data_IF_324831711992
#
_entry.id   IF_324831711992
#
_cell.length_a   1.000
_cell.length_b   1.000
_cell.length_c   1.000
_cell.angle_alpha   90.00
_cell.angle_beta   90.00
_cell.angle_gamma   90.00
#
_symmetry.space_group_name_H-M   'P 1'
#
loop_
_entity.id
_entity.type
_entity.pdbx_description
1 polymer ?
#
# COMPACT_ATOMS: atom_id res chain seq x y z
N UNK A 1 -32.91 15.84 -0.52
CA UNK A 1 -31.32 16.33 -0.20
C UNK A 1 -30.48 15.54 0.26
N UNK A 2 -29.58 15.19 -0.23
CA UNK A 2 -28.10 14.93 0.26
C UNK A 2 -27.48 15.59 1.81
N UNK A 3 -27.45 14.38 2.75
CA UNK A 3 -26.78 15.26 3.93
C UNK A 3 -25.38 14.23 3.74
N UNK A 4 -24.52 15.43 3.67
CA UNK A 4 -22.96 15.13 3.16
C UNK A 4 -22.44 14.22 4.73
N UNK A 5 -21.67 13.31 4.41
CA UNK A 5 -21.57 12.73 5.93
C UNK A 5 -20.68 13.60 6.72
N UNK A 6 -20.62 12.86 7.95
CA UNK A 6 -19.86 13.76 8.56
C UNK A 6 -18.19 13.37 8.45
N UNK A 7 -17.44 14.36 8.74
CA UNK A 7 -15.71 14.49 8.56
C UNK A 7 -15.25 13.16 8.78
N UNK A 8 -15.22 12.79 9.50
CA UNK A 8 -15.27 11.33 10.17
C UNK A 8 -15.66 10.16 9.83
N UNK A 9 -16.55 10.23 9.08
CA UNK A 9 -17.31 9.26 8.60
C UNK A 9 -17.02 7.94 8.13
N UNK A 10 -16.70 6.99 8.42
CA UNK A 10 -16.22 5.61 7.73
C UNK A 10 -16.82 5.26 6.31
N UNK A 11 -17.86 6.01 6.34
CA UNK A 11 -18.53 5.82 5.03
C UNK A 11 -18.14 6.20 3.76
N UNK A 12 -16.99 7.03 3.70
CA UNK A 12 -16.47 7.82 2.97
C UNK A 12 -15.17 6.98 2.00
N UNK A 13 -15.57 7.14 0.95
CA UNK A 13 -14.44 6.20 -0.04
C UNK A 13 -12.90 5.79 0.83
N UNK A 14 -13.29 4.60 0.94
CA UNK A 14 -11.50 4.50 1.70
C UNK A 14 -10.66 4.61 0.84
N UNK A 15 -9.25 5.45 2.08
CA UNK A 15 -8.44 5.43 1.09
C UNK A 15 -7.39 4.80 0.88
N UNK A 16 -6.91 4.87 -0.39
CA UNK A 16 -6.00 3.38 -0.83
C UNK A 16 -4.66 3.24 -0.34
N UNK A 17 -4.77 2.29 -0.42
CA UNK A 17 -3.60 1.25 0.13
C UNK A 17 -1.92 1.09 -0.72
N UNK A 18 -1.53 2.01 0.17
CA UNK A 18 0.28 1.71 -0.48
C UNK A 18 0.73 0.96 0.08
N UNK A 19 1.25 -0.33 -0.72
CA UNK A 19 1.58 -1.79 0.30
C UNK A 19 2.84 -1.79 -0.88
N UNK A 20 3.98 -1.95 0.00
CA UNK A 20 5.48 -2.09 -0.67
C UNK A 20 5.37 -3.92 -0.35
N UNK A 21 6.01 -4.45 -1.47
CA UNK A 21 5.77 -5.86 -1.10
C UNK A 21 7.17 -6.15 -1.88
N UNK A 22 7.99 -6.76 -0.88
CA UNK A 22 9.22 -6.92 -0.41
C UNK A 22 10.00 -8.19 0.06
N UNK A 23 10.86 -8.41 -0.31
CA UNK A 23 11.65 -9.60 0.79
C UNK A 23 12.59 -9.12 2.11
N UNK A 24 12.72 -9.70 3.45
CA UNK A 24 13.15 -9.29 4.28
C UNK A 24 14.63 -9.56 3.45
N UNK A 25 15.35 -10.88 3.67
CA UNK A 25 16.55 -11.30 2.39
C UNK A 25 17.58 -10.11 1.68
N UNK A 26 16.27 -9.47 1.19
CA UNK A 26 16.76 -8.32 0.14
C UNK A 26 17.46 -7.14 0.90
N UNK A 27 18.52 -6.31 0.27
CA UNK A 27 19.48 -5.71 0.95
C UNK A 27 18.44 -4.51 0.48
N UNK A 28 18.44 -4.07 -0.66
CA UNK A 28 17.50 -3.41 -0.92
C UNK A 28 16.30 -2.89 -0.34
N UNK A 29 15.48 -3.47 -0.07
CA UNK A 29 14.35 -3.47 0.73
C UNK A 29 14.65 -3.38 1.95
N UNK A 30 15.43 -3.86 3.13
CA UNK A 30 15.74 -3.09 4.50
C UNK A 30 16.65 -1.76 4.05
N UNK A 31 16.87 -1.25 3.30
CA UNK A 31 17.24 0.39 2.92
C UNK A 31 16.32 0.69 2.50
N UNK A 32 15.66 0.49 1.89
CA UNK A 32 14.09 1.27 1.62
C UNK A 32 13.03 1.63 2.76
N UNK A 33 13.06 0.50 3.67
CA UNK A 33 11.64 0.74 4.35
C UNK A 33 11.85 2.17 5.37
N UNK A 34 13.24 2.68 5.41
CA UNK A 34 13.15 3.82 6.55
C UNK A 34 12.31 5.26 5.40
N UNK A 35 12.73 5.05 3.91
CA UNK A 35 12.27 6.26 3.10
C UNK A 35 10.76 6.12 2.94
N UNK A 36 10.67 4.55 3.13
CA UNK A 36 8.84 4.45 2.80
C UNK A 36 8.34 4.91 3.80
N UNK A 37 8.70 4.54 5.39
CA UNK A 37 8.11 5.17 6.36
C UNK A 37 8.20 6.40 6.23
N UNK A 38 9.24 7.09 5.94
CA UNK A 38 9.02 8.66 6.18
C UNK A 38 8.06 9.14 5.01
N UNK A 39 7.80 9.06 3.71
CA UNK A 39 6.96 9.13 2.98
C UNK A 39 5.42 8.30 3.49
N UNK A 40 5.45 7.76 4.36
CA UNK A 40 3.81 7.33 4.81
C UNK A 40 3.58 8.33 5.75
N UNK A 41 4.75 9.41 6.54
CA UNK A 41 4.27 10.02 7.37
C UNK A 41 3.75 11.03 6.58
N UNK A 42 4.33 11.71 5.44
CA UNK A 42 3.80 12.82 4.72
C UNK A 42 2.49 12.45 4.09
N UNK A 43 1.77 11.60 3.83
CA UNK A 43 0.79 11.29 3.16
C UNK A 43 -0.24 10.60 4.59
N UNK A 44 -0.55 11.23 5.57
CA UNK A 44 -1.22 10.68 6.07
C UNK A 44 -2.90 10.27 5.70
N UNK A 45 -3.33 10.45 4.79
CA UNK A 45 -4.39 10.65 4.12
C UNK A 45 -4.68 8.87 3.45
N UNK A 46 -3.50 8.43 3.54
CA UNK A 46 -3.42 7.18 2.71
C UNK A 46 -2.91 5.82 3.52
N UNK A 47 -3.37 5.13 3.59
CA UNK A 47 -2.68 3.75 3.98
C UNK A 47 -1.60 2.89 3.74
N UNK A 48 -0.17 2.96 4.29
CA UNK A 48 0.91 2.07 3.79
C UNK A 48 1.10 0.82 5.02
N UNK A 49 1.59 0.32 3.51
CA UNK A 49 1.52 -1.50 4.24
C UNK A 49 2.78 -2.07 3.78
N UNK A 50 3.46 -2.61 4.99
CA UNK A 50 4.67 -3.19 4.08
C UNK A 50 4.19 -4.70 4.42
N UNK A 51 4.37 -5.28 3.15
CA UNK A 51 4.61 -7.08 3.22
C UNK A 51 5.75 -7.64 2.67
N UNK A 52 5.90 -8.56 3.06
CA UNK A 52 7.13 -9.49 2.97
C UNK A 52 6.21 -10.81 2.13
N UNK A 53 7.15 -10.99 1.27
CA UNK A 53 6.14 -11.93 0.28
C UNK A 53 6.82 -13.59 0.99
N UNK A 54 7.67 -13.43 1.55
CA UNK A 54 7.93 -15.00 2.14
C UNK A 54 7.51 -15.14 3.62
N UNK A 55 7.59 -13.60 4.83
CA UNK A 55 7.11 -14.12 5.78
C UNK A 55 6.26 -14.33 6.14
N UNK A 56 5.61 -13.33 5.28
CA UNK A 56 3.78 -13.25 4.87
C UNK A 56 3.39 -13.43 3.91
N UNK A 57 3.54 -14.90 3.70
CA UNK A 57 3.50 -15.63 2.37
C UNK A 57 1.78 -16.02 2.28
N UNK A 58 1.16 -16.19 3.45
CA UNK A 58 -0.15 -16.32 3.66
C UNK A 58 -0.97 -15.45 3.12
N UNK A 59 -0.64 -14.60 3.41
CA UNK A 59 -1.29 -13.63 2.11
C UNK A 59 -0.74 -12.95 1.00
N UNK A 60 0.25 -12.88 0.48
CA UNK A 60 1.21 -12.59 -0.32
C UNK A 60 1.48 -13.60 -1.02
N UNK A 61 1.67 -15.22 -0.59
CA UNK A 61 2.19 -15.89 -1.69
C UNK A 61 1.98 -16.12 -2.95
N UNK A 62 0.60 -15.66 -3.34
CA UNK A 62 0.05 -16.10 -4.78
C UNK A 62 0.64 -14.68 -5.74
N UNK A 63 1.33 -13.82 -5.17
CA UNK A 63 2.06 -12.72 -6.19
C UNK A 63 3.55 -13.03 -6.44
N UNK A 64 3.65 -13.51 -8.06
CA UNK A 64 4.82 -13.34 -8.69
C UNK A 64 5.56 -12.21 -8.67
N UNK A 65 6.25 -11.91 -7.34
CA UNK A 65 7.21 -10.33 -7.80
C UNK A 65 8.36 -11.39 -7.70
N UNK A 66 9.29 -10.59 -8.61
CA UNK A 66 10.67 -10.68 -9.50
C UNK A 66 11.56 -9.78 -9.34
N UNK A 67 11.02 -8.36 -8.68
CA UNK A 67 11.74 -7.30 -8.63
C UNK A 67 11.44 -6.65 -7.50
N UNK A 68 12.02 -6.34 -6.41
CA UNK A 68 12.30 -5.43 -5.24
C UNK A 68 12.54 -4.19 -5.69
N UNK A 69 11.82 -3.34 -4.74
CA UNK A 69 10.57 -3.19 -4.16
C UNK A 69 9.51 -3.56 -5.48
N UNK A 70 8.10 -3.65 -5.03
CA UNK A 70 7.09 -3.65 -5.76
C UNK A 70 6.19 -2.60 -5.52
N UNK A 71 5.30 -2.13 -5.61
CA UNK A 71 4.70 -1.18 -5.35
C UNK A 71 3.23 -1.47 -5.56
N UNK A 72 2.47 -1.86 -4.94
CA UNK A 72 0.71 -1.86 -5.30
C UNK A 72 -0.13 -0.74 -4.86
N UNK A 73 -0.38 0.14 -5.41
CA UNK A 73 -1.49 0.73 -4.95
C UNK A 73 -3.13 0.79 -5.74
N UNK A 74 -3.83 0.27 -4.51
CA UNK A 74 -5.85 0.19 -4.86
C UNK A 74 -6.32 0.39 -3.68
N UNK A 75 -7.67 0.61 -4.26
CA UNK A 75 -8.41 0.58 -2.84
C UNK A 75 -9.85 -0.05 -3.44
N UNK A 76 -10.67 0.29 -3.13
CA UNK A 76 -12.50 -0.45 -3.40
C UNK A 76 -13.15 -0.59 -5.04
N UNK A 77 -12.03 0.76 -5.44
CA UNK A 77 -12.42 0.63 -7.11
C UNK A 77 -11.46 -0.25 -7.94
N UNK A 78 -10.45 -0.56 -7.23
CA UNK A 78 -9.81 -1.43 -7.92
C UNK A 78 -7.75 -0.80 -7.81
N UNK A 79 -7.18 -1.34 -8.78
CA UNK A 79 -5.94 -0.94 -8.97
C UNK A 79 -5.31 -0.11 -9.26
N UNK A 80 -4.90 1.08 -8.58
CA UNK A 80 -3.98 2.45 -9.52
C UNK A 80 -2.77 2.30 -10.10
N UNK A 81 -2.33 1.56 -9.49
CA UNK A 81 -0.54 1.14 -9.58
C UNK A 81 0.03 -0.09 -9.68
N UNK A 82 0.72 -0.99 -9.84
CA UNK A 82 1.19 -2.16 -9.92
C UNK A 82 2.18 -2.04 -10.90
N UNK A 83 3.53 -2.41 -10.06
CA UNK A 83 4.60 -2.44 -10.74
C UNK A 83 6.26 -1.93 -9.81
N UNK A 84 7.37 -2.67 -10.19
CA UNK A 84 8.28 -2.60 -9.88
C UNK A 84 9.02 -0.78 -9.75
N UNK A 85 9.31 -0.46 -8.85
CA UNK A 85 9.90 1.06 -8.03
C UNK A 85 10.94 1.11 -7.72
N UNK A 86 11.66 2.05 -8.14
CA UNK A 86 13.16 2.55 -7.75
C UNK A 86 12.94 2.93 -6.61
N UNK A 87 13.93 2.40 -5.42
CA UNK A 87 14.23 2.84 -4.39
C UNK A 87 14.31 3.93 -3.49
N UNK A 88 13.92 5.33 -4.10
CA UNK A 88 13.82 6.28 -3.45
C UNK A 88 12.37 6.83 -3.81
N UNK A 89 12.77 8.10 -2.27
CA UNK A 89 11.62 8.39 -1.76
C UNK A 89 10.70 9.54 -2.71
N UNK A 90 11.47 10.57 -3.44
CA UNK A 90 10.88 10.87 -4.68
C UNK A 90 10.42 10.26 -6.00
N UNK A 91 11.01 8.82 -5.97
CA UNK A 91 10.22 8.22 -7.02
C UNK A 91 8.72 8.20 -6.55
N UNK A 92 8.94 7.46 -5.52
CA UNK A 92 7.27 7.45 -4.39
C UNK A 92 6.54 8.82 -4.34
N UNK A 93 7.05 9.46 -4.28
CA UNK A 93 6.08 10.82 -4.44
C UNK A 93 5.75 11.06 -5.57
N UNK A 94 6.72 11.06 -6.44
CA UNK A 94 6.08 11.20 -7.62
C UNK A 94 4.87 10.36 -8.07
N UNK A 95 4.70 9.11 -8.02
CA UNK A 95 4.32 7.91 -8.16
C UNK A 95 2.54 8.39 -7.85
N UNK A 96 2.90 9.08 -6.30
CA UNK A 96 1.76 8.93 -5.60
C UNK A 96 0.95 9.93 -6.41
N UNK A 97 1.64 11.15 -6.24
CA UNK A 97 1.39 12.66 -7.06
C UNK A 97 0.22 12.11 -8.48
N UNK A 98 0.53 11.06 -9.11
CA UNK A 98 0.47 10.48 -10.29
C UNK A 98 -0.87 9.28 -10.36
N UNK A 99 -1.09 9.19 -9.79
CA UNK A 99 -1.84 7.59 -9.65
C UNK A 99 -3.09 7.74 -10.84
N UNK A 100 -3.07 6.62 -11.57
CA UNK A 100 -3.92 6.53 -12.41
C UNK A 100 -5.91 6.44 -12.06
N UNK A 101 -6.58 6.53 -13.11
CA UNK A 101 -7.74 5.83 -12.69
C UNK A 101 -7.74 4.51 -12.09
N UNK A 102 -8.73 3.91 -11.03
CA UNK A 102 -8.79 2.64 -11.06
C UNK A 102 -9.35 1.87 -12.34
N UNK A 103 -8.78 0.61 -12.37
CA UNK A 103 -9.06 -0.95 -13.00
C UNK A 103 -9.25 -1.86 -12.46
N UNK A 104 -10.16 -2.61 -12.50
CA UNK A 104 -10.86 -3.78 -11.96
C UNK A 104 -9.48 -4.39 -11.29
N UNK A 105 -9.35 -4.61 -9.52
CA UNK A 105 -8.17 -5.58 -9.17
C UNK A 105 -8.46 -7.07 -9.55
N UNK A 106 -7.37 -7.61 -9.73
CA UNK A 106 -7.52 -9.05 -9.86
C UNK A 106 -7.93 -10.05 -8.58
N UNK A 107 -8.16 -11.10 -8.27
CA UNK A 107 -8.73 -11.94 -7.27
C UNK A 107 -7.26 -11.96 -6.03
N UNK A 108 -6.27 -12.00 -6.57
CA UNK A 108 -5.00 -12.19 -5.84
C UNK A 108 -5.12 -10.46 -4.51
N UNK A 109 -5.17 -9.58 -5.91
CA UNK A 109 -5.20 -8.42 -5.41
C UNK A 109 -6.32 -7.92 -4.07
N UNK A 110 -7.32 -8.42 -4.92
CA UNK A 110 -8.38 -7.99 -3.77
C UNK A 110 -8.41 -8.83 -1.67
N UNK A 111 -7.71 -10.21 -2.37
CA UNK A 111 -7.68 -11.00 -1.33
C UNK A 111 -6.55 -10.28 -0.43
N UNK A 112 -5.77 -9.64 -1.06
CA UNK A 112 -4.28 -9.02 -0.01
C UNK A 112 -5.08 -8.29 0.38
N UNK A 113 -5.72 -6.99 0.05
CA UNK A 113 -6.43 -5.62 0.98
C UNK A 113 -7.32 -6.48 1.52
N UNK A 114 -7.91 -7.68 2.00
CA UNK A 114 -8.99 -7.74 2.71
C UNK A 114 -8.02 -8.00 3.78
N UNK A 115 -7.20 -9.28 3.27
CA UNK A 115 -6.28 -9.44 4.95
C UNK A 115 -5.38 -8.39 5.52
N UNK A 116 -5.31 -6.95 4.42
CA UNK A 116 -4.59 -6.12 5.53
C UNK A 116 -5.59 -4.96 6.09
N UNK A 117 -6.61 -5.07 5.98
CA UNK A 117 -7.59 -4.77 6.35
C UNK A 117 -7.98 -5.44 7.45
N UNK A 118 -7.91 -6.67 7.83
CA UNK A 118 -8.43 -7.47 8.69
C UNK A 118 -6.92 -7.28 9.71
N UNK A 119 -5.94 -6.98 9.87
CA UNK A 119 -4.79 -7.25 10.88
C UNK A 119 -3.81 -5.74 10.51
N UNK A 120 -4.55 -4.83 10.19
CA UNK A 120 -4.10 -3.46 10.22
C UNK A 120 -2.89 -3.60 11.10
N UNK A 121 -2.81 -4.34 12.05
CA UNK A 121 -1.52 -3.72 13.24
C UNK A 121 -0.47 -4.65 13.38
N UNK A 122 -0.57 -5.64 12.26
CA UNK A 122 0.36 -6.65 11.21
C UNK A 122 0.87 -5.72 10.48
N UNK A 123 0.13 -5.06 9.22
CA UNK A 123 0.83 -4.85 7.87
C UNK A 123 0.74 -3.23 8.00
N UNK A 124 -0.01 -2.62 8.41
CA UNK A 124 0.06 -0.86 8.24
C UNK A 124 0.71 -0.42 9.04
N UNK A 125 2.08 0.54 8.43
CA UNK A 125 2.62 1.12 9.22
C UNK A 125 1.40 2.14 10.15
N UNK A 126 2.16 2.40 11.06
CA UNK A 126 1.58 3.22 11.95
C UNK A 126 1.72 4.83 11.93
N UNK A 127 0.61 5.61 11.72
CA UNK A 127 0.53 6.65 11.53
C UNK A 127 1.43 7.61 12.43
N UNK A 128 2.10 8.69 12.33
CA UNK A 128 2.74 9.88 13.07
C UNK A 128 1.85 10.17 14.29
N UNK A 129 2.20 10.24 15.45
CA UNK A 129 1.03 10.46 16.52
C UNK A 129 0.99 11.80 16.41
N UNK A 130 -0.41 12.00 16.37
CA UNK A 130 -0.45 13.85 16.07
C UNK A 130 -0.62 14.43 16.95
#
# INVERSE_FOLDING_TARGET
>A
MTVAPPPDAPSRAPSPWVVCLCAQWCGTCRDYRPLFEEVARAHPHLRFAWVDIEDDADVAGDFDIETFPTLLVADAEGTRFMGPLLPHAATLTRTLAALRAAHPSEADVAALLAALAAAPARFELAPPAA
#
